data_IF_898730228054
#
_entry.id   IF_898730228054
#
_cell.length_a   1.000
_cell.length_b   1.000
_cell.length_c   1.000
_cell.angle_alpha   90.00
_cell.angle_beta   90.00
_cell.angle_gamma   90.00
#
_symmetry.space_group_name_H-M   'P 1'
#
loop_
_entity.id
_entity.type
_entity.pdbx_description
1 polymer ?
#
# COMPACT_ATOMS: atom_id res chain seq x y z
N UNK A 1 -0.76 14.31 19.99
CA UNK A 1 0.29 15.07 18.45
C UNK A 1 1.25 15.58 18.50
N UNK A 2 2.07 14.48 19.05
CA UNK A 2 3.69 14.11 18.88
C UNK A 2 4.14 14.41 17.16
N UNK A 3 3.72 13.02 17.17
CA UNK A 3 4.23 12.43 15.36
C UNK A 3 4.52 13.10 14.13
N UNK A 4 3.16 14.04 14.13
CA UNK A 4 2.57 14.32 13.25
C UNK A 4 3.21 16.27 12.91
N UNK A 5 4.08 16.57 14.55
CA UNK A 5 4.75 17.58 14.36
C UNK A 5 6.03 17.21 14.01
N UNK A 6 6.40 16.20 14.79
CA UNK A 6 7.96 15.99 14.29
C UNK A 6 8.15 15.49 12.81
N UNK A 7 6.87 14.81 12.17
CA UNK A 7 6.91 14.73 11.21
C UNK A 7 7.52 15.77 9.86
N UNK A 8 6.37 16.85 10.11
CA UNK A 8 6.18 18.20 9.70
C UNK A 8 7.65 19.20 9.71
N UNK A 9 8.07 18.71 11.06
CA UNK A 9 9.64 19.80 10.91
C UNK A 9 10.46 18.94 10.32
N UNK A 10 10.69 17.70 9.81
CA UNK A 10 11.28 16.98 9.14
C UNK A 10 11.01 17.48 7.49
N UNK A 11 9.95 17.45 7.20
CA UNK A 11 9.49 18.05 5.85
C UNK A 11 9.74 19.44 5.74
N UNK A 12 9.51 20.10 6.64
CA UNK A 12 10.22 21.28 6.40
C UNK A 12 11.86 21.71 6.05
N UNK A 13 12.40 20.75 6.95
CA UNK A 13 13.87 21.03 6.84
C UNK A 13 14.38 20.51 5.52
N UNK A 14 13.93 19.44 5.40
CA UNK A 14 14.49 18.54 3.98
C UNK A 14 14.05 19.56 2.74
N UNK A 15 13.18 20.20 3.13
CA UNK A 15 12.01 21.23 1.65
C UNK A 15 13.58 21.81 1.07
N UNK A 16 13.93 21.23 -0.37
CA UNK A 16 14.96 21.89 -1.05
C UNK A 16 16.01 20.69 -1.25
N UNK A 17 16.10 19.71 -1.02
CA UNK A 17 17.04 18.53 -1.20
C UNK A 17 16.53 17.43 -1.99
N UNK A 18 17.51 16.12 -2.25
CA UNK A 18 17.21 15.71 -2.89
C UNK A 18 16.01 14.48 -2.01
N UNK A 19 16.12 14.71 -0.90
CA UNK A 19 15.34 13.62 0.04
C UNK A 19 14.28 14.09 -0.28
N UNK A 20 13.74 15.41 -0.25
CA UNK A 20 12.54 16.23 -0.12
C UNK A 20 11.37 15.06 -0.77
N UNK A 21 11.43 14.26 -2.03
CA UNK A 21 10.44 13.52 -2.37
C UNK A 21 10.04 12.65 -1.73
N UNK A 22 11.19 12.02 -1.09
CA UNK A 22 11.01 11.01 -0.04
C UNK A 22 10.02 11.03 0.93
N UNK A 23 10.53 11.92 1.78
CA UNK A 23 9.87 12.55 2.97
C UNK A 23 8.36 12.75 2.84
N UNK A 24 8.05 13.38 1.79
CA UNK A 24 6.84 14.00 1.81
C UNK A 24 6.51 12.96 1.28
N UNK A 25 6.62 12.06 0.65
CA UNK A 25 5.50 10.60 0.61
C UNK A 25 5.41 9.72 1.50
N UNK A 26 6.54 9.88 2.65
CA UNK A 26 6.06 8.67 3.79
C UNK A 26 5.16 9.59 5.11
N UNK A 27 5.33 11.33 4.58
CA UNK A 27 4.65 12.04 5.57
C UNK A 27 2.93 11.89 5.08
N UNK A 28 3.02 12.17 3.67
CA UNK A 28 1.73 12.17 3.07
C UNK A 28 0.77 10.31 3.25
N UNK A 29 1.90 9.38 2.89
CA UNK A 29 0.96 8.03 3.48
C UNK A 29 0.36 7.98 4.55
N UNK A 30 1.52 8.60 5.71
CA UNK A 30 0.84 8.64 7.38
C UNK A 30 -0.19 9.67 7.39
N UNK A 31 0.03 10.62 7.26
CA UNK A 31 -1.01 11.83 7.44
C UNK A 31 -1.36 13.09 6.69
N UNK A 32 -2.28 13.06 6.69
CA UNK A 32 -3.26 14.48 6.43
C UNK A 32 -2.36 15.66 6.03
N UNK A 33 -1.88 16.34 5.06
CA UNK A 33 -1.73 17.81 5.04
C UNK A 33 -2.32 18.41 5.85
N UNK A 34 -1.59 19.34 6.56
CA UNK A 34 -2.34 20.41 6.90
C UNK A 34 -2.53 22.02 6.13
N UNK A 35 -2.70 21.37 4.86
CA UNK A 35 -2.90 22.68 4.24
C UNK A 35 -4.23 23.08 3.96
N UNK A 36 -4.97 24.05 3.92
CA UNK A 36 -6.48 24.69 3.97
C UNK A 36 -6.92 25.46 2.61
N UNK A 37 -7.61 25.11 1.62
CA UNK A 37 -8.11 25.86 0.64
C UNK A 37 -8.38 27.28 0.88
N UNK A 38 -7.24 28.39 0.59
CA UNK A 38 -7.08 29.62 0.75
C UNK A 38 -8.07 30.44 -0.24
N UNK A 39 -8.54 30.09 -1.34
CA UNK A 39 -9.30 30.54 -2.50
C UNK A 39 -10.93 30.01 -2.73
N UNK A 40 -11.80 30.80 -2.99
CA UNK A 40 -13.16 30.37 -3.13
C UNK A 40 -12.95 29.61 -3.93
N UNK A 41 -14.04 28.34 -4.11
CA UNK A 41 -14.44 27.01 -5.23
C UNK A 41 -16.05 26.62 -4.89
N UNK A 42 -16.41 26.58 -6.24
CA UNK A 42 -17.74 26.20 -6.17
C UNK A 42 -18.06 25.44 -5.29
N UNK A 43 -17.46 24.56 -4.84
CA UNK A 43 -17.80 23.13 -3.49
C UNK A 43 -16.34 22.92 -3.15
N UNK A 44 -16.27 22.85 -1.80
CA UNK A 44 -14.65 22.58 -0.64
C UNK A 44 -15.11 20.91 0.16
N UNK A 45 -14.00 20.13 -0.90
CA UNK A 45 -14.47 18.90 -0.29
C UNK A 45 -13.38 18.77 0.65
N UNK A 46 -13.81 17.46 1.49
CA UNK A 46 -12.86 17.16 2.24
C UNK A 46 -11.96 15.47 2.01
N UNK A 47 -12.44 15.89 0.93
CA UNK A 47 -11.46 14.30 0.67
C UNK A 47 -10.13 13.79 0.30
N UNK A 48 -9.96 13.64 1.02
CA UNK A 48 -7.60 13.26 0.77
C UNK A 48 -8.11 11.80 0.26
N UNK A 49 -7.62 12.04 -1.02
CA UNK A 49 -7.14 10.57 -2.23
C UNK A 49 -6.44 9.57 -1.82
N UNK A 50 -5.13 10.15 -1.28
CA UNK A 50 -4.72 9.46 -0.74
C UNK A 50 -4.99 8.38 0.60
N UNK A 51 -5.61 9.40 1.59
CA UNK A 51 -6.49 8.61 2.62
C UNK A 51 -7.64 6.84 2.34
N UNK A 52 -8.20 7.69 1.43
CA UNK A 52 -9.46 7.04 0.63
C UNK A 52 -8.52 5.47 0.28
N UNK A 53 -7.68 5.50 -0.43
CA UNK A 53 -6.29 4.77 -1.26
C UNK A 53 -5.95 3.68 -0.55
N UNK A 54 -5.13 4.34 0.84
CA UNK A 54 -4.58 3.70 1.61
C UNK A 54 -5.60 2.89 2.47
N UNK A 55 -6.97 3.18 2.72
CA UNK A 55 -8.07 2.52 3.36
C UNK A 55 -8.40 1.42 2.53
N UNK A 56 -8.49 1.29 1.59
CA UNK A 56 -8.73 0.44 0.46
C UNK A 56 -8.01 -0.55 0.53
N UNK A 57 -6.32 -0.06 0.32
CA UNK A 57 -5.12 -1.35 0.54
C UNK A 57 -5.52 -1.98 1.96
N UNK A 58 -5.46 -1.35 2.92
CA UNK A 58 -5.54 -2.48 4.37
C UNK A 58 -6.30 -2.78 4.56
N UNK A 59 -8.09 -2.79 3.47
CA UNK A 59 -9.01 -3.81 3.53
C UNK A 59 -8.68 -4.58 2.47
N UNK A 60 -7.52 -4.50 1.73
CA UNK A 60 -7.17 -5.77 0.85
C UNK A 60 -6.14 -6.79 1.27
N UNK A 61 -5.71 -6.33 2.69
CA UNK A 61 -4.25 -7.29 3.64
C UNK A 61 -5.24 -8.33 3.71
N UNK A 62 -6.44 -8.39 4.27
CA UNK A 62 -7.02 -10.14 4.81
C UNK A 62 -7.44 -11.35 3.62
N UNK A 63 -8.07 -10.02 2.74
CA UNK A 63 -8.40 -10.75 1.24
C UNK A 63 -7.11 -11.33 0.79
N UNK A 64 -6.05 -10.58 0.65
CA UNK A 64 -4.82 -11.45 0.35
C UNK A 64 -4.41 -12.72 0.87
N UNK A 65 -4.05 -12.51 2.19
CA UNK A 65 -3.65 -13.53 3.15
C UNK A 65 -4.58 -14.62 3.13
N UNK A 66 -5.83 -14.38 3.29
CA UNK A 66 -6.81 -15.54 2.78
C UNK A 66 -6.42 -16.14 0.96
N UNK A 67 -6.37 -15.38 0.33
CA UNK A 67 -6.38 -15.86 -1.34
C UNK A 67 -4.74 -16.98 -1.05
N UNK A 68 -3.83 -16.23 -0.12
CA UNK A 68 -2.43 -17.01 -0.47
C UNK A 68 -3.01 -18.77 0.04
N UNK A 69 -3.76 -18.54 1.63
CA UNK A 69 -4.40 -19.99 1.80
C UNK A 69 -4.91 -20.96 0.79
N UNK A 70 -6.02 -20.02 0.05
CA UNK A 70 -6.78 -20.85 -0.82
C UNK A 70 -5.73 -21.47 -1.91
N UNK A 71 -4.74 -20.29 -2.82
CA UNK A 71 -3.91 -21.08 -3.99
C UNK A 71 -3.00 -22.10 -3.36
N UNK A 72 -2.42 -22.15 -2.39
CA UNK A 72 -1.69 -23.20 -1.77
C UNK A 72 -2.98 -24.33 -1.21
N UNK A 73 -3.79 -24.10 -0.67
CA UNK A 73 -4.77 -25.41 -0.98
C UNK A 73 -5.19 -25.81 -2.22
N UNK A 74 -5.71 -25.19 -3.13
CA UNK A 74 -6.13 -25.68 -4.26
C UNK A 74 -4.67 -26.64 -4.99
N UNK A 75 -3.17 -26.16 -4.91
CA UNK A 75 -1.92 -26.63 -5.01
C UNK A 75 -2.11 -28.22 -4.70
N UNK A 76 -2.24 -28.35 -3.52
CA UNK A 76 -1.99 -29.65 -2.65
C UNK A 76 -3.34 -30.38 -3.29
N UNK A 77 -4.57 -30.34 -3.11
CA UNK A 77 -5.65 -30.96 -3.80
C UNK A 77 -5.60 -31.34 -5.30
N UNK A 78 -4.79 -30.66 -5.83
CA UNK A 78 -4.61 -31.19 -6.90
C UNK A 78 -3.60 -32.16 -7.41
N UNK A 79 -2.21 -32.09 -6.22
CA UNK A 79 -1.12 -33.00 -5.82
C UNK A 79 -1.97 -34.29 -5.71
N UNK A 80 -2.91 -34.12 -5.22
CA UNK A 80 -3.51 -35.47 -4.10
C UNK A 80 -3.00 -36.28 -3.14
N UNK A 81 -2.15 -34.46 -2.65
CA UNK A 81 -1.84 -34.97 -1.26
C UNK A 81 -2.35 -34.14 -0.26
N UNK A 82 -4.35 -33.65 0.32
CA UNK A 82 -4.98 -32.62 0.60
C UNK A 82 -4.32 -32.45 2.09
N UNK A 83 -4.52 -30.86 2.14
CA UNK A 83 -3.63 -30.61 3.74
C UNK A 83 -4.89 -29.54 4.23
N UNK A 84 -4.97 -29.29 5.29
CA UNK A 84 -6.15 -28.48 5.72
C UNK A 84 -6.06 -27.37 5.01
N UNK A 85 -7.15 -26.14 5.05
CA UNK A 85 -7.35 -24.90 4.16
C UNK A 85 -6.56 -23.98 5.42
N UNK A 86 -6.13 -23.95 6.39
CA UNK A 86 -5.48 -23.16 7.99
C UNK A 86 -4.49 -23.61 8.29
N UNK A 87 -3.58 -24.70 7.21
CA UNK A 87 -2.25 -25.19 7.20
C UNK A 87 -1.03 -23.49 6.96
N UNK A 88 0.15 -23.82 7.46
CA UNK A 88 1.12 -23.86 7.01
C UNK A 88 1.52 -24.61 6.35
N UNK A 89 1.50 -25.23 5.73
CA UNK A 89 1.96 -25.53 4.36
C UNK A 89 1.46 -25.37 3.15
N UNK A 90 -0.19 -25.18 3.08
CA UNK A 90 -1.46 -24.67 2.37
C UNK A 90 -0.75 -22.95 2.12
N UNK A 91 -0.01 -22.27 3.23
CA UNK A 91 0.07 -20.92 3.21
C UNK A 91 1.60 -20.79 2.41
N UNK A 92 2.18 -21.45 2.81
CA UNK A 92 3.86 -21.47 2.44
C UNK A 92 3.64 -21.54 0.23
N UNK A 93 3.03 -22.30 0.21
CA UNK A 93 3.27 -22.93 -1.36
C UNK A 93 2.09 -21.29 -1.86
N UNK A 94 1.05 -20.65 -1.25
CA UNK A 94 0.61 -19.82 -1.58
C UNK A 94 1.30 -18.41 -1.49
N UNK A 95 2.19 -17.98 -0.58
CA UNK A 95 3.17 -17.64 -0.57
C UNK A 95 4.01 -16.83 -1.78
N UNK A 96 4.74 -18.29 -2.05
CA UNK A 96 5.82 -18.46 -2.81
C UNK A 96 4.84 -18.17 -4.54
N UNK A 97 3.82 -18.74 -4.73
CA UNK A 97 3.02 -18.61 -5.95
C UNK A 97 2.47 -17.20 -5.95
N UNK A 98 1.93 -16.39 -5.15
CA UNK A 98 1.13 -15.37 -5.12
C UNK A 98 2.44 -13.95 -5.28
N UNK A 99 3.32 -14.00 -4.21
CA UNK A 99 4.37 -13.18 -3.91
C UNK A 99 4.76 -12.53 -5.06
N UNK A 100 5.51 -13.33 -5.76
CA UNK A 100 5.91 -12.61 -7.13
C UNK A 100 5.15 -11.89 -7.94
N UNK A 101 3.97 -12.75 -8.24
CA UNK A 101 2.74 -12.06 -9.24
C UNK A 101 2.81 -10.34 -8.71
N UNK A 102 2.12 -10.58 -7.19
CA UNK A 102 2.09 -9.08 -6.53
C UNK A 102 3.40 -8.06 -7.01
N UNK A 103 4.66 -8.84 -7.04
CA UNK A 103 6.02 -7.65 -6.51
C UNK A 103 5.94 -7.29 -7.92
N UNK A 104 5.78 -8.23 -9.19
CA UNK A 104 5.83 -7.86 -10.78
C UNK A 104 4.90 -6.51 -11.14
N UNK A 105 3.71 -7.01 -10.75
CA UNK A 105 2.67 -6.35 -11.07
C UNK A 105 2.94 -4.61 -10.38
N UNK A 106 2.94 -4.49 -9.23
CA UNK A 106 3.46 -3.27 -8.45
C UNK A 106 5.15 -2.53 -9.06
N UNK A 107 5.69 -3.21 -9.02
CA UNK A 107 7.01 -2.72 -9.77
C UNK A 107 7.46 -2.28 -11.15
N UNK A 108 6.52 -3.09 -12.13
CA UNK A 108 6.23 -2.45 -13.34
C UNK A 108 5.30 -1.73 -13.59
N UNK A 109 4.46 -1.68 -13.24
CA UNK A 109 3.11 -0.35 -12.37
C UNK A 109 3.90 0.93 -12.22
N UNK A 110 4.80 0.60 -11.07
CA UNK A 110 4.63 2.05 -10.74
C UNK A 110 6.36 2.91 -11.43
N UNK A 111 7.18 1.64 -12.33
CA UNK A 111 8.08 2.01 -12.80
C UNK A 111 7.28 2.61 -14.38
N UNK A 112 6.74 2.04 -15.12
CA UNK A 112 5.76 2.90 -16.06
C UNK A 112 5.29 4.50 -15.60
N UNK A 113 4.59 4.23 -14.60
CA UNK A 113 4.12 5.46 -14.08
C UNK A 113 4.90 6.76 -13.80
N UNK A 114 6.19 6.24 -13.43
CA UNK A 114 7.59 7.50 -12.98
C UNK A 114 7.93 7.94 -14.49
N UNK A 115 7.72 7.08 -15.37
CA UNK A 115 8.87 7.10 -16.90
C UNK A 115 7.54 7.97 -18.09
N UNK A 116 6.29 8.16 -17.37
CA UNK A 116 5.64 8.63 -18.54
C UNK A 116 4.59 9.99 -17.39
N UNK A 117 4.89 10.20 -15.80
CA UNK A 117 4.18 10.95 -15.18
C UNK A 117 5.22 12.26 -15.40
#
# INVERSE_FOLDING_TARGET
MGLKRTLHYYKLKFRGSKMAPAFNALHTFLYLPNETTHNGTHIKAADDLKRTMNTVIMALVPCLLFGMFNAGYQHYEALGTPVDFLSWDAFYIGIIKVLPLVVVSYGVGLAIEFLFA
#
